data_IF_485398954430
#
_entry.id   IF_485398954430
#
_cell.length_a   1.000
_cell.length_b   1.000
_cell.length_c   1.000
_cell.angle_alpha   90.00
_cell.angle_beta   90.00
_cell.angle_gamma   90.00
#
_symmetry.space_group_name_H-M   'P 1'
#
loop_
_entity.id
_entity.type
_entity.pdbx_description
1 polymer ?
#
# COMPACT_ATOMS: atom_id res chain seq x y z
N UNK A 1 9.54 12.40 -1.68
CA UNK A 1 7.94 12.41 -1.29
C UNK A 1 7.23 11.59 -2.35
N UNK A 2 6.84 10.56 -2.01
CA UNK A 2 6.50 10.02 -3.32
C UNK A 2 4.64 10.07 -3.44
N UNK A 3 4.92 10.67 -4.68
CA UNK A 3 2.94 11.05 -5.11
C UNK A 3 2.56 9.86 -5.20
N UNK A 4 3.03 8.55 -6.13
CA UNK A 4 2.61 7.56 -6.30
C UNK A 4 1.64 6.94 -4.96
N UNK A 5 2.68 7.04 -3.98
CA UNK A 5 1.78 6.19 -2.18
C UNK A 5 0.59 7.09 -1.53
N UNK A 6 0.65 8.92 -2.01
CA UNK A 6 -0.66 9.46 -1.72
C UNK A 6 -1.68 9.30 -2.57
N UNK A 7 -1.46 9.19 -4.15
CA UNK A 7 -2.88 8.86 -4.65
C UNK A 7 -3.12 7.14 -4.50
N UNK A 8 -2.33 6.50 -4.89
CA UNK A 8 -3.09 5.32 -3.70
C UNK A 8 -3.79 4.83 -2.60
N UNK A 9 -3.23 5.54 -1.96
CA UNK A 9 -3.77 5.47 -0.29
C UNK A 9 -4.99 6.38 -0.43
N UNK A 10 -5.41 7.34 -1.31
CA UNK A 10 -6.69 8.64 -1.71
C UNK A 10 -7.17 7.29 -2.41
N UNK A 11 -6.97 6.30 -3.64
CA UNK A 11 -7.69 6.23 -4.02
C UNK A 11 -8.11 4.52 -3.12
N UNK A 12 -7.75 3.85 -2.12
CA UNK A 12 -8.09 2.72 -1.63
C UNK A 12 -9.77 3.83 -0.30
N UNK A 13 -9.21 4.98 0.35
CA UNK A 13 -10.14 5.80 0.99
C UNK A 13 -11.47 5.98 -0.17
N UNK A 14 -11.40 6.92 -0.69
CA UNK A 14 -12.38 6.79 -1.49
C UNK A 14 -13.30 5.87 -2.52
N UNK A 15 -12.80 4.50 -2.94
CA UNK A 15 -13.29 3.54 -3.61
C UNK A 15 -13.63 2.62 -2.08
N UNK A 16 -13.95 3.33 -0.75
CA UNK A 16 -14.55 2.13 0.25
C UNK A 16 -13.88 1.24 0.69
N UNK A 17 -12.48 0.77 0.16
CA UNK A 17 -12.24 -0.32 0.57
C UNK A 17 -11.46 -0.45 1.99
N UNK A 18 -11.18 0.68 2.55
CA UNK A 18 -11.12 0.73 4.09
C UNK A 18 -12.00 1.14 4.96
N UNK A 19 -13.19 1.17 4.48
CA UNK A 19 -14.31 1.02 5.22
C UNK A 19 -14.70 -0.12 5.89
N UNK A 20 -15.33 -0.36 6.98
CA UNK A 20 -15.46 -1.78 7.89
C UNK A 20 -14.22 -2.48 8.42
N UNK A 21 -12.78 -1.78 7.70
CA UNK A 21 -11.66 -2.51 8.14
C UNK A 21 -11.20 -2.96 9.88
N UNK A 22 -11.65 -2.62 10.86
CA UNK A 22 -11.80 -2.98 12.05
C UNK A 22 -12.28 -3.75 11.90
N UNK A 23 -13.67 -4.20 11.54
CA UNK A 23 -14.00 -5.60 11.49
C UNK A 23 -13.77 -6.99 10.81
N UNK A 24 -12.66 -7.04 9.44
CA UNK A 24 -12.02 -7.89 9.12
C UNK A 24 -11.32 -8.48 9.89
N UNK A 25 -10.68 -9.78 9.35
CA UNK A 25 -9.59 -10.32 9.68
C UNK A 25 -8.52 -9.78 9.23
N UNK A 26 -7.22 -9.93 9.45
CA UNK A 26 -5.70 -9.79 8.77
C UNK A 26 -5.63 -10.31 7.46
N UNK A 27 -6.45 -11.41 6.76
CA UNK A 27 -6.28 -11.93 5.76
C UNK A 27 -7.51 -11.45 4.75
N UNK A 28 -8.45 -10.94 5.11
CA UNK A 28 -9.62 -9.97 4.64
C UNK A 28 -9.10 -8.50 3.89
N UNK A 29 -8.14 -8.38 5.40
CA UNK A 29 -7.43 -6.67 5.44
C UNK A 29 -6.67 -6.59 4.25
N UNK A 30 -5.88 -7.72 4.12
CA UNK A 30 -4.69 -8.18 3.03
C UNK A 30 -5.03 -8.23 1.92
N UNK A 31 -6.44 -9.01 1.90
CA UNK A 31 -6.90 -9.37 0.11
C UNK A 31 -7.77 -7.42 -0.41
N UNK A 32 -7.95 -7.22 0.46
CA UNK A 32 -9.06 -5.77 0.03
C UNK A 32 -8.29 -4.83 0.13
N UNK A 33 -6.59 -4.48 0.67
CA UNK A 33 -5.60 -3.87 0.13
C UNK A 33 -4.82 -4.03 -0.72
N UNK A 34 -5.17 -5.79 -1.47
CA UNK A 34 -4.03 -6.16 -2.31
C UNK A 34 -4.55 -6.14 -3.55
N UNK A 35 -6.02 -6.02 -3.75
CA UNK A 35 -6.67 -5.97 -4.79
C UNK A 35 -6.83 -4.26 -5.41
N UNK A 36 -7.67 -3.68 -4.58
CA UNK A 36 -7.47 -2.19 -4.71
C UNK A 36 -5.74 -1.37 -5.29
N UNK A 37 -5.05 -2.06 -4.39
CA UNK A 37 -3.18 -1.57 -5.22
C UNK A 37 -3.05 -2.33 -6.70
N UNK A 38 -3.58 -3.44 -6.77
CA UNK A 38 -3.08 -3.49 -7.90
C UNK A 38 -4.16 -3.41 -9.20
N UNK A 39 -5.37 -2.85 -8.86
CA UNK A 39 -6.55 -2.09 -9.53
C UNK A 39 -5.73 -0.89 -9.81
N UNK A 40 -5.67 -0.04 -8.77
CA UNK A 40 -4.59 1.06 -9.23
C UNK A 40 -3.58 1.16 -10.27
N UNK A 41 -2.96 0.10 -9.51
CA UNK A 41 -1.30 0.10 -10.87
C UNK A 41 -1.79 -0.20 -12.23
N UNK A 42 -3.24 -1.13 -12.29
CA UNK A 42 -3.24 -0.98 -13.57
C UNK A 42 -3.52 0.48 -14.70
N UNK A 43 -3.52 1.06 -13.84
CA UNK A 43 -3.85 2.52 -14.09
C UNK A 43 -2.81 3.38 -14.30
N UNK A 44 -1.89 3.22 -13.35
CA UNK A 44 -0.62 4.44 -12.71
C UNK A 44 0.31 2.77 -12.30
N UNK A 45 0.71 2.45 -13.60
CA UNK A 45 2.27 1.92 -13.41
C UNK A 45 3.03 3.13 -12.39
N UNK A 46 4.16 1.82 -11.74
CA UNK A 46 5.23 2.41 -10.68
C UNK A 46 6.62 1.74 -11.20
N UNK A 47 7.43 2.46 -11.31
CA UNK A 47 8.77 1.90 -11.53
C UNK A 47 9.65 1.36 -10.38
N UNK A 48 10.55 0.87 -10.55
CA UNK A 48 11.23 0.34 -9.28
C UNK A 48 11.79 1.03 -8.49
N UNK A 49 12.30 2.19 -8.93
CA UNK A 49 12.82 3.24 -7.91
C UNK A 49 11.50 4.25 -7.00
N UNK A 50 10.90 4.72 -7.87
CA UNK A 50 9.62 5.31 -7.00
C UNK A 50 8.66 4.03 -6.66
N UNK A 51 8.70 2.47 -6.36
CA UNK A 51 8.42 1.67 -5.62
C UNK A 51 8.76 1.94 -4.22
N UNK A 52 10.40 1.99 -4.20
CA UNK A 52 11.25 2.29 -3.07
C UNK A 52 10.83 3.91 -1.74
N UNK A 53 9.95 4.39 -2.92
CA UNK A 53 9.75 5.77 -2.44
C UNK A 53 8.32 5.68 -1.96
N UNK A 54 7.44 4.98 -2.70
CA UNK A 54 5.95 4.38 -2.28
C UNK A 54 6.00 3.95 -1.05
N UNK A 55 7.26 2.94 -1.04
CA UNK A 55 7.04 1.92 0.40
C UNK A 55 7.62 2.66 1.67
N UNK A 56 8.95 3.78 1.53
CA UNK A 56 9.04 4.21 2.76
C UNK A 56 8.03 5.54 2.87
N UNK A 57 7.13 5.87 1.66
CA UNK A 57 6.42 6.73 2.60
C UNK A 57 5.09 6.26 2.95
N UNK A 58 4.73 4.94 2.68
CA UNK A 58 3.42 4.22 3.58
C UNK A 58 4.19 3.68 5.18
N UNK A 59 5.50 3.29 5.13
CA UNK A 59 6.07 3.14 6.19
C UNK A 59 5.59 4.46 7.50
N UNK A 60 6.68 5.72 6.70
CA UNK A 60 7.07 6.84 7.81
C UNK A 60 5.03 7.46 7.46
N UNK A 61 4.28 7.11 7.22
CA UNK A 61 2.66 7.83 7.67
C UNK A 61 2.18 6.61 8.39
N UNK A 62 2.72 5.82 8.80
CA UNK A 62 2.04 4.49 9.80
C UNK A 62 0.81 3.49 9.08
N UNK A 63 1.48 3.56 7.18
CA UNK A 63 -0.10 2.78 6.84
C UNK A 63 0.85 1.27 6.74
N UNK A 64 1.01 0.77 7.68
CA UNK A 64 1.54 -0.47 7.46
C UNK A 64 1.15 -1.45 7.17
N UNK A 65 -0.50 -1.56 6.57
CA UNK A 65 -1.45 -2.87 6.23
C UNK A 65 -0.87 -2.51 4.21
N UNK A 66 -1.22 -1.19 4.14
CA UNK A 66 -0.52 -0.81 3.00
C UNK A 66 0.90 -1.10 2.48
N UNK A 67 1.81 -1.03 3.30
CA UNK A 67 3.05 -1.19 3.14
C UNK A 67 3.20 -2.81 2.76
N UNK A 68 2.59 -3.42 3.65
CA UNK A 68 2.95 -5.00 3.66
C UNK A 68 2.65 -5.55 2.34
N UNK A 69 1.20 -4.70 2.01
CA UNK A 69 0.77 -5.59 0.89
C UNK A 69 1.74 -5.08 -0.42
N UNK A 70 1.74 -3.83 -0.10
CA UNK A 70 2.85 -3.30 -1.32
C UNK A 70 4.23 -3.93 -1.37
N UNK A 71 4.65 -4.24 -0.75
CA UNK A 71 5.66 -4.76 -0.63
C UNK A 71 5.80 -6.09 -0.86
N UNK A 72 5.44 -6.71 -0.89
CA UNK A 72 4.49 -8.22 -1.24
C UNK A 72 4.20 -8.41 -2.78
N UNK A 73 3.60 -7.42 -3.28
CA UNK A 73 3.22 -7.05 -4.47
C UNK A 73 4.69 -7.01 -5.69
N UNK A 74 5.33 -5.93 -4.76
CA UNK A 74 6.53 -5.44 -5.54
C UNK A 74 7.73 -6.31 -5.32
N UNK A 75 7.71 -7.30 -4.78
CA UNK A 75 8.37 -8.10 -4.03
C UNK A 75 9.45 -7.50 -3.46
N UNK A 76 9.64 -5.88 -2.75
CA UNK A 76 10.16 -5.69 -1.94
C UNK A 76 10.60 -6.03 -0.54
N UNK A 77 11.88 -5.63 -0.14
CA UNK A 77 11.85 -6.41 1.32
C UNK A 77 11.73 -5.22 1.98
N UNK A 78 10.34 -5.05 3.35
CA UNK A 78 10.37 -4.44 4.14
C UNK A 78 11.68 -4.39 5.01
N UNK A 79 12.34 -3.48 4.85
CA UNK A 79 13.96 -3.59 5.70
C UNK A 79 13.26 -2.97 7.61
N UNK A 80 13.41 -3.97 8.66
CA UNK A 80 13.71 -3.82 9.58
C UNK A 80 14.62 -1.72 10.32
N UNK A 81 13.87 -1.01 9.97
CA UNK A 81 14.57 0.49 9.80
C UNK A 81 15.15 -0.25 11.55
N UNK A 82 16.15 -0.26 12.15
CA UNK A 82 17.25 0.18 13.26
C UNK A 82 16.30 1.43 13.39
N UNK A 83 15.59 1.70 14.84
CA UNK A 83 15.50 2.41 15.51
C UNK A 83 16.85 3.09 16.34
#
# INVERSE_FOLDING_TARGET
MSEWARRAHHYLNVTGRLRGFRNLSEGQRYEVIREGILEFMRDNPIGEDEAEEALEWFLARRKIHEARVFAKVMGLRIGRRRV
#
